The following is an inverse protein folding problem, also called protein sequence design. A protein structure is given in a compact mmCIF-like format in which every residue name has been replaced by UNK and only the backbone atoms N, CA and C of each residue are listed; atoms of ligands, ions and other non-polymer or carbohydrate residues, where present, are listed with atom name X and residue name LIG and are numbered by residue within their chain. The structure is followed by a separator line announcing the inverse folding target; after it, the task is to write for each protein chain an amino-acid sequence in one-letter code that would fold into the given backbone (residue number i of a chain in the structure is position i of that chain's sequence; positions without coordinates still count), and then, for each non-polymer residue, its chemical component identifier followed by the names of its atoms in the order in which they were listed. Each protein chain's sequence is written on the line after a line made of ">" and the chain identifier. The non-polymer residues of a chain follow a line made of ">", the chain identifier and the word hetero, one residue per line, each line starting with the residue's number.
data_IF_630642842705
#
_entry.id   IF_630642842705
#
_cell.length_a   1.000
_cell.length_b   1.000
_cell.length_c   1.000
_cell.angle_alpha   90.00
_cell.angle_beta   90.00
_cell.angle_gamma   90.00
#
_symmetry.space_group_name_H-M   'P 1'
#
loop_
_entity.id
_entity.type
_entity.pdbx_description
1 polymer ?
#
# COMPACT_ATOMS: atom_id res chain seq x y z
N UNK A 1 -18.44 5.69 -32.63
CA UNK A 1 -18.05 5.32 -32.38
C UNK A 1 -17.17 5.14 -31.31
N UNK A 2 -17.29 4.78 -31.23
CA UNK A 2 -15.86 4.63 -30.54
C UNK A 2 -15.24 3.95 -29.58
N UNK A 3 -15.59 4.05 -29.04
CA UNK A 3 -14.83 3.34 -28.50
C UNK A 3 -14.30 2.42 -27.59
N UNK A 4 -14.51 2.71 -27.43
CA UNK A 4 -13.19 1.53 -27.44
C UNK A 4 -12.06 1.39 -27.08
N UNK A 5 -11.83 1.94 -27.19
CA UNK A 5 -10.57 2.36 -26.76
C UNK A 5 -10.19 1.86 -25.37
N UNK A 6 -11.10 2.11 -24.61
CA UNK A 6 -11.54 1.85 -23.00
C UNK A 6 -10.46 0.62 -22.69
N UNK A 7 -10.48 -0.28 -23.34
CA UNK A 7 -10.52 -1.51 -22.58
C UNK A 7 -8.79 -1.75 -22.46
N UNK A 8 -8.51 -0.94 -23.24
CA UNK A 8 -7.08 -1.69 -23.15
C UNK A 8 -6.29 -1.29 -22.03
N UNK A 9 -6.75 -0.13 -21.50
CA UNK A 9 -6.19 0.13 -19.60
C UNK A 9 -6.18 -0.85 -19.19
N UNK A 10 -7.04 -1.64 -19.25
CA UNK A 10 -7.50 -2.81 -18.28
C UNK A 10 -6.17 -3.44 -18.18
N UNK A 11 -5.58 -3.44 -19.24
CA UNK A 11 -4.23 -4.64 -19.27
C UNK A 11 -2.91 -4.32 -17.83
N UNK A 12 -3.01 -3.21 -17.50
CA UNK A 12 -1.98 -2.89 -16.33
C UNK A 12 -2.79 -2.77 -14.78
N UNK A 13 -1.62 -2.94 -14.01
CA UNK A 13 -2.02 -2.98 -12.96
C UNK A 13 -2.22 -4.04 -12.17
N UNK A 14 -2.59 -3.67 -10.39
CA UNK A 14 -2.76 -4.55 -9.41
C UNK A 14 -4.40 -4.33 -9.11
N UNK A 15 -5.05 -6.08 -8.87
CA UNK A 15 -6.39 -5.11 -8.64
C UNK A 15 -6.72 -5.55 -7.42
N UNK A 16 -7.22 -4.33 -7.00
CA UNK A 16 -7.91 -4.07 -5.75
C UNK A 16 -9.11 -4.05 -5.46
N UNK A 17 -9.78 -4.83 -6.26
CA UNK A 17 -11.49 -5.43 -5.66
C UNK A 17 -12.19 -6.02 -5.20
N UNK A 18 -11.11 -7.01 -4.40
CA UNK A 18 -11.19 -7.29 -2.98
C UNK A 18 -11.00 -7.44 -1.76
N UNK A 19 -10.32 -6.28 -1.58
CA UNK A 19 -9.15 -5.41 -0.61
C UNK A 19 -10.40 -5.65 0.49
N UNK A 20 -9.46 -6.04 1.72
CA UNK A 20 -10.05 -6.09 3.12
C UNK A 20 -9.45 -4.62 3.71
N UNK A 21 -9.94 -3.85 4.35
CA UNK A 21 -9.21 -2.79 5.59
C UNK A 21 -9.30 -3.18 6.87
N UNK A 22 -8.42 -3.39 8.05
CA UNK A 22 -8.21 -3.83 9.17
C UNK A 22 -7.50 -2.03 9.87
N UNK A 23 -8.54 -1.64 10.07
CA UNK A 23 -7.61 -0.42 10.84
C UNK A 23 -7.20 -0.40 12.44
N UNK A 24 -8.04 -1.41 13.36
CA UNK A 24 -7.79 -1.54 14.31
C UNK A 24 -8.12 -0.44 15.34
N UNK A 25 -7.58 -0.42 16.24
CA UNK A 25 -7.98 0.63 17.70
C UNK A 25 -6.23 1.78 17.48
N UNK A 26 -6.43 2.49 17.46
CA UNK A 26 -5.12 3.66 17.06
C UNK A 26 -5.11 5.18 18.62
N UNK A 27 -4.10 5.07 18.96
CA UNK A 27 -3.95 6.13 19.80
C UNK A 27 -3.45 7.26 19.19
N UNK A 28 -2.77 7.12 18.05
CA UNK A 28 -1.85 8.16 17.03
C UNK A 28 -2.43 8.51 16.32
N UNK A 29 -3.48 7.75 15.47
CA UNK A 29 -4.18 8.48 13.57
C UNK A 29 -5.83 7.61 14.22
N UNK A 30 -6.34 9.09 13.84
CA UNK A 30 -8.01 8.64 13.83
C UNK A 30 -8.17 7.65 12.70
N UNK A 31 -9.30 6.92 12.70
CA UNK A 31 -9.68 6.01 11.63
C UNK A 31 -9.27 6.86 9.99
N UNK A 32 -10.02 8.03 9.42
CA UNK A 32 -10.13 8.94 8.65
C UNK A 32 -8.48 9.11 8.72
N UNK A 33 -7.75 9.21 9.53
CA UNK A 33 -6.67 9.93 8.61
C UNK A 33 -5.79 8.17 8.43
N UNK A 34 -6.04 6.75 8.76
CA UNK A 34 -5.65 5.69 8.33
C UNK A 34 -6.19 5.07 7.01
N UNK A 35 -7.36 5.82 6.74
CA UNK A 35 -7.91 5.66 5.77
C UNK A 35 -7.02 6.24 4.51
N UNK A 36 -7.06 7.77 4.67
CA UNK A 36 -6.52 8.20 4.11
C UNK A 36 -5.27 7.82 3.77
N UNK A 37 -4.01 7.13 4.29
CA UNK A 37 -3.03 5.93 4.07
C UNK A 37 -3.03 4.98 3.17
N UNK A 38 -3.96 4.69 3.50
CA UNK A 38 -4.39 3.38 2.88
C UNK A 38 -5.21 3.56 1.55
N UNK A 39 -5.57 4.50 1.38
CA UNK A 39 -5.68 5.12 -0.29
C UNK A 39 -4.91 5.22 -1.14
N UNK A 40 -3.79 6.06 -0.15
CA UNK A 40 -2.62 5.99 -1.48
C UNK A 40 -1.94 4.81 -1.39
N UNK A 41 -1.98 3.97 -0.33
CA UNK A 41 -1.26 2.55 -0.73
C UNK A 41 -2.41 1.67 -1.71
N UNK A 42 -3.59 1.70 -1.85
CA UNK A 42 -4.57 1.24 -3.02
C UNK A 42 -4.21 1.49 -3.98
N UNK A 43 -4.15 3.02 -4.24
CA UNK A 43 -3.86 3.97 -5.49
C UNK A 43 -2.32 3.20 -6.53
N UNK A 44 -1.51 3.26 -5.63
CA UNK A 44 -0.18 2.85 -5.72
C UNK A 44 -0.32 1.00 -6.47
N UNK A 45 -0.87 0.49 -5.74
CA UNK A 45 -0.80 -1.15 -5.66
C UNK A 45 -1.60 -1.29 -7.05
N UNK A 46 -3.21 -0.17 -7.33
CA UNK A 46 -3.71 -0.35 -8.62
C UNK A 46 -2.62 0.33 -9.98
N UNK A 47 -2.04 0.91 -9.62
CA UNK A 47 -1.32 1.48 -10.82
C UNK A 47 0.07 1.03 -11.32
N UNK A 48 0.37 -0.01 -10.42
CA UNK A 48 2.00 -0.29 -10.62
C UNK A 48 2.43 -2.12 -9.96
N UNK A 49 1.23 -2.30 -9.18
CA UNK A 49 1.83 -3.83 -8.94
C UNK A 49 0.88 -4.98 -10.33
N UNK A 50 1.22 -4.97 -11.51
CA UNK A 50 0.48 -5.54 -12.32
C UNK A 50 1.01 -7.11 -12.31
N UNK A 51 -0.14 -7.73 -12.59
CA UNK A 51 -0.24 -9.26 -11.96
C UNK A 51 -0.57 -9.40 -10.51
N UNK A 52 -0.77 -8.63 -9.75
CA UNK A 52 -0.90 -8.97 -8.33
C UNK A 52 -2.38 -8.58 -7.75
N UNK A 53 -3.02 -9.02 -6.41
CA UNK A 53 -3.88 -8.91 -6.38
C UNK A 53 -4.09 -8.99 -4.46
N UNK A 54 -4.42 -7.73 -4.37
CA UNK A 54 -4.40 -6.73 -2.85
C UNK A 54 -5.64 -7.60 -2.36
N UNK A 55 -5.10 -8.56 -1.09
CA UNK A 55 -5.98 -9.28 -0.35
C UNK A 55 -6.23 -8.56 0.65
N UNK A 56 -5.50 -7.92 1.61
CA UNK A 56 -5.92 -6.99 2.87
C UNK A 56 -4.81 -6.23 3.41
N UNK A 57 -5.44 -5.34 3.62
CA UNK A 57 -4.45 -3.76 3.97
C UNK A 57 -4.52 -3.33 5.51
N UNK A 58 -3.70 -3.41 6.52
CA UNK A 58 -4.07 -3.38 8.19
C UNK A 58 -3.00 -2.14 8.35
N UNK A 59 -3.58 -1.61 9.25
CA UNK A 59 -2.68 -0.76 10.03
C UNK A 59 -1.79 -1.39 11.10
N UNK A 60 -0.85 -0.90 11.41
CA UNK A 60 -0.19 -1.61 12.39
C UNK A 60 0.22 -0.58 13.44
N UNK A 61 -0.23 -0.45 14.56
CA UNK A 61 0.01 0.46 16.25
C UNK A 61 1.23 0.08 16.37
N UNK A 62 1.73 -1.51 16.88
CA UNK A 62 3.05 -1.33 17.39
C UNK A 62 4.46 -1.10 16.52
N UNK A 63 4.56 -1.56 15.39
CA UNK A 63 5.08 -1.51 14.07
C UNK A 63 5.51 0.33 13.59
N UNK A 64 4.37 1.12 13.46
CA UNK A 64 4.62 2.48 13.69
C UNK A 64 4.95 2.91 15.10
N UNK A 65 4.87 2.51 16.01
CA UNK A 65 5.29 3.31 17.30
C UNK A 65 6.84 2.45 17.20
N UNK A 66 7.19 1.46 16.87
CA UNK A 66 8.53 1.16 16.72
C UNK A 66 9.26 2.20 15.79
N UNK A 67 8.72 2.42 14.48
CA UNK A 67 9.49 2.66 13.13
C UNK A 67 9.45 4.04 12.58
N UNK A 68 8.35 4.64 13.42
CA UNK A 68 7.50 5.92 12.57
C UNK A 68 8.74 6.66 12.67
N UNK A 69 9.56 6.86 13.93
CA UNK A 69 10.62 8.16 14.44
C UNK A 69 11.50 8.04 13.13
N UNK A 70 12.05 6.87 12.88
CA UNK A 70 13.04 6.70 11.95
C UNK A 70 12.85 6.78 11.06
N UNK A 71 11.96 6.55 10.31
CA UNK A 71 11.09 6.76 8.53
C UNK A 71 11.15 8.20 8.62
N UNK A 72 10.43 8.85 9.21
CA UNK A 72 10.34 10.26 9.43
C UNK A 72 11.27 11.00 9.14
N UNK A 73 12.57 10.91 9.89
CA UNK A 73 14.15 11.14 9.85
C UNK A 73 14.33 11.21 8.69
N UNK A 74 14.11 9.90 7.97
CA UNK A 74 14.98 9.77 6.73
C UNK A 74 14.48 10.51 5.71
N UNK A 75 13.03 10.53 5.65
CA UNK A 75 12.32 11.37 4.39
C UNK A 75 12.68 12.65 4.85
N UNK A 76 12.65 13.07 6.12
CA UNK A 76 12.63 14.49 6.37
C UNK A 76 11.17 14.71 6.77
N UNK A 77 10.51 14.02 7.16
CA UNK A 77 9.38 14.15 6.99
C UNK A 77 8.66 14.44 9.05
N UNK A 78 7.88 14.61 9.40
CA UNK A 78 7.16 14.90 10.47
C UNK A 78 6.59 13.52 11.32
N UNK A 79 5.94 12.59 10.47
CA UNK A 79 5.45 11.82 10.96
C UNK A 79 5.61 10.57 9.51
N UNK A 80 5.56 9.25 10.43
CA UNK A 80 5.41 7.87 9.39
C UNK A 80 4.27 7.14 9.95
N UNK A 81 3.45 6.51 8.75
CA UNK A 81 3.00 5.26 9.65
C UNK A 81 3.09 4.15 8.72
N UNK A 82 3.05 2.82 9.04
CA UNK A 82 3.74 1.85 8.86
C UNK A 82 2.05 1.04 8.18
N UNK A 83 1.79 0.47 7.45
CA UNK A 83 0.61 -0.55 6.52
C UNK A 83 1.08 -1.81 6.19
N UNK A 84 0.68 -2.94 6.74
CA UNK A 84 1.12 -4.27 6.30
C UNK A 84 -0.16 -4.66 5.44
N UNK A 85 0.25 -6.05 4.71
CA UNK A 85 -0.78 -6.21 3.31
C UNK A 85 0.09 -7.44 3.12
N UNK A 86 -1.48 -8.60 2.60
CA UNK A 86 -0.88 -9.67 1.89
C UNK A 86 -1.11 -9.54 0.49
N UNK A 87 -1.17 -9.98 -0.32
CA UNK A 87 -0.79 -9.88 -1.96
C UNK A 87 -0.78 -11.46 -2.88
N UNK A 88 -1.37 -11.49 -3.61
CA UNK A 88 -1.31 -12.69 -4.51
C UNK A 88 -0.92 -12.47 -6.14
N UNK A 89 0.36 -12.92 -6.23
CA UNK A 89 0.86 -12.66 -7.71
C UNK A 89 0.65 -13.85 -8.43
N UNK A 90 0.33 -13.52 -9.68
CA UNK A 90 0.02 -14.44 -10.52
C UNK A 90 0.58 -15.66 -11.53
N UNK A 91 0.58 -15.85 -12.57
CA UNK A 91 2.47 -16.79 -13.50
C UNK A 91 3.09 -15.48 -13.72
N UNK A 92 2.67 -14.33 -14.18
CA UNK A 92 3.47 -13.34 -14.65
C UNK A 92 4.97 -12.67 -13.86
N UNK A 93 4.47 -13.35 -12.30
CA UNK A 93 5.94 -12.33 -11.45
C UNK A 93 5.60 -11.17 -11.38
N UNK A 94 4.13 -10.41 -11.41
CA UNK A 94 4.41 -9.01 -11.85
C UNK A 94 4.96 -8.59 -12.60
N UNK A 95 6.27 -7.47 -12.41
CA UNK A 95 6.74 -6.98 -13.38
C UNK A 95 7.93 -7.96 -13.66
N UNK A 96 8.05 -9.18 -12.85
CA UNK A 96 9.23 -10.21 -13.10
C UNK A 96 9.68 -9.93 -12.14
N UNK A 97 9.92 -9.35 -11.44
CA UNK A 97 10.41 -9.02 -9.74
C UNK A 97 9.96 -9.86 -8.81
N UNK A 98 8.71 -10.64 -9.16
CA UNK A 98 8.39 -11.23 -7.62
C UNK A 98 7.99 -12.64 -8.18
N UNK A 99 8.22 -13.18 -7.36
CA UNK A 99 7.78 -15.05 -7.17
C UNK A 99 6.06 -15.30 -8.13
N UNK A 100 6.27 -15.84 -9.07
CA UNK A 100 5.28 -16.14 -9.90
C UNK A 100 4.10 -16.95 -8.98
N UNK A 101 2.64 -16.79 -9.04
CA UNK A 101 1.85 -18.06 -8.69
C UNK A 101 2.09 -18.27 -6.88
N UNK A 102 2.39 -16.66 -6.34
CA UNK A 102 3.04 -16.58 -4.63
C UNK A 102 2.17 -15.73 -3.88
N UNK A 103 2.48 -16.19 -2.54
CA UNK A 103 0.99 -14.72 -1.89
C UNK A 103 2.52 -14.25 -1.15
N UNK A 104 2.62 -13.13 -0.27
CA UNK A 104 3.64 -12.50 -0.21
C UNK A 104 2.25 -11.71 1.23
N UNK A 105 2.80 -11.83 2.17
CA UNK A 105 2.22 -12.11 3.48
C UNK A 105 3.12 -10.79 4.27
N UNK A 106 2.20 -9.90 4.68
CA UNK A 106 2.55 -9.32 5.72
C UNK A 106 3.88 -8.15 5.14
N UNK A 107 3.49 -7.30 3.90
CA UNK A 107 4.16 -6.69 2.91
C UNK A 107 3.98 -4.95 3.60
N UNK A 108 5.28 -4.58 4.09
CA UNK A 108 5.04 -3.49 4.73
C UNK A 108 5.05 -2.16 3.51
N UNK A 109 4.17 -1.17 4.15
CA UNK A 109 4.19 -0.03 3.00
C UNK A 109 4.37 1.51 4.39
N UNK A 110 5.37 2.07 4.06
CA UNK A 110 5.61 3.28 4.53
C UNK A 110 5.57 4.52 4.14
N UNK A 111 4.83 5.46 4.78
CA UNK A 111 4.15 6.90 4.37
C UNK A 111 4.72 7.60 5.18
N UNK A 112 4.83 8.73 4.43
CA UNK A 112 4.94 9.66 5.59
C UNK A 112 4.32 11.27 5.02
N UNK A 113 4.13 11.85 6.32
CA UNK A 113 3.76 13.48 5.86
C UNK A 113 4.38 14.62 6.83
N UNK A 114 4.27 15.40 6.69
CA UNK A 114 4.81 17.14 7.51
C UNK A 114 3.71 17.78 7.34
N UNK A 115 3.16 18.53 8.90
CA UNK A 115 2.51 19.22 9.11
C UNK A 115 1.01 18.52 8.46
N UNK A 116 -0.19 19.05 8.28
CA UNK A 116 -1.28 18.59 8.40
C UNK A 116 -1.37 18.41 6.63
N UNK A 117 -0.31 17.90 6.10
CA UNK A 117 -0.19 17.58 4.72
C UNK A 117 -0.71 16.17 4.49
N UNK A 118 -0.81 15.66 3.02
CA UNK A 118 -1.23 14.14 3.08
C UNK A 118 -0.09 13.10 3.25
N UNK A 119 -0.53 12.13 3.44
CA UNK A 119 0.46 11.40 3.55
C UNK A 119 0.93 10.75 2.00
N UNK A 120 2.34 10.69 1.85
CA UNK A 120 2.90 10.55 0.94
C UNK A 120 3.86 8.78 0.47
N UNK A 121 3.21 7.96 -0.13
CA UNK A 121 4.15 6.50 0.05
C UNK A 121 5.59 6.75 -0.44
N UNK A 122 6.50 6.56 0.29
CA UNK A 122 8.03 6.42 0.36
C UNK A 122 8.62 4.90 0.12
N UNK A 123 8.36 3.88 0.61
CA UNK A 123 8.78 2.98 0.39
C UNK A 123 8.21 2.01 0.67
N UNK A 124 8.37 0.54 0.32
CA UNK A 124 7.52 -0.92 0.55
C UNK A 124 8.53 -2.20 0.57
N UNK A 125 8.02 -2.77 0.75
CA UNK A 125 8.52 -4.49 1.09
C UNK A 125 8.56 -5.28 1.87
N UNK A 126 9.64 -6.28 2.09
CA UNK A 126 9.63 -7.00 3.39
C UNK A 126 10.90 -6.08 4.08
N UNK A 127 10.99 -5.86 5.25
CA UNK A 127 12.04 -5.77 5.83
C UNK A 127 11.59 -5.26 7.48
#
# INVERSE_FOLDING_TARGET
>A
MLLCAALLTACGGGDISEVGRQMGESERYTKAEISRAMDQVEDHFRNEFDGCKLLDLRYDEEKTRAEAEGWAQQYGADEAIVLLSDFEVDSSGGDGSLNPDSTYRNWKWILVRSGNGAWELKTWGYG
#
